data_IF_815862723936
#
_entry.id   IF_815862723936
#
_cell.length_a   1.000
_cell.length_b   1.000
_cell.length_c   1.000
_cell.angle_alpha   90.00
_cell.angle_beta   90.00
_cell.angle_gamma   90.00
#
_symmetry.space_group_name_H-M   'P 1'
#
loop_
_entity.id
_entity.type
_entity.pdbx_description
1 polymer ?
#
# COMPACT_ATOMS: atom_id res chain seq x y z
N UNK A 1 -39.02 1.29 0.88
CA UNK A 1 -38.46 1.35 -0.18
C UNK A 1 -37.14 2.15 -0.22
N UNK A 2 -36.28 1.27 -0.14
CA UNK A 2 -34.53 2.14 -0.77
C UNK A 2 -34.65 2.71 -2.34
N UNK A 3 -34.42 3.69 -2.30
CA UNK A 3 -34.23 4.14 -3.67
C UNK A 3 -32.69 3.21 -4.06
N UNK A 4 -32.86 2.60 -4.98
CA UNK A 4 -31.60 1.87 -5.17
C UNK A 4 -31.04 2.96 -6.36
N UNK A 5 -29.68 2.89 -5.57
CA UNK A 5 -28.54 4.07 -6.69
C UNK A 5 -28.20 3.05 -7.87
N UNK A 6 -28.22 3.14 -9.10
CA UNK A 6 -27.78 3.05 -9.82
C UNK A 6 -25.91 3.64 -10.60
N UNK A 7 -25.44 3.04 -10.45
CA UNK A 7 -23.87 3.45 -11.15
C UNK A 7 -23.84 3.35 -12.60
N UNK A 8 -23.11 4.54 -12.74
CA UNK A 8 -23.11 4.71 -14.33
C UNK A 8 -22.27 3.89 -14.96
N UNK A 9 -22.39 3.71 -16.38
CA UNK A 9 -21.41 2.69 -17.08
C UNK A 9 -20.66 2.68 -16.88
N UNK A 10 -19.66 3.67 -16.49
CA UNK A 10 -17.98 3.66 -15.76
C UNK A 10 -17.61 3.73 -14.59
N UNK A 11 -18.78 3.80 -13.61
CA UNK A 11 -18.59 4.04 -12.34
C UNK A 11 -18.24 2.60 -11.71
N UNK A 12 -17.62 2.34 -10.89
CA UNK A 12 -17.20 1.17 -10.40
C UNK A 12 -16.84 1.65 -8.22
N UNK A 13 -17.66 0.59 -7.61
CA UNK A 13 -17.42 0.19 -6.48
C UNK A 13 -15.83 -0.18 -6.02
N UNK A 14 -15.09 0.85 -5.41
CA UNK A 14 -13.28 0.78 -5.47
C UNK A 14 -13.09 0.38 -4.02
N UNK A 15 -14.02 0.70 -2.72
CA UNK A 15 -13.78 0.06 -1.50
C UNK A 15 -15.41 0.28 -0.51
N UNK A 16 -15.27 -0.55 0.79
CA UNK A 16 -16.52 -0.35 1.08
C UNK A 16 -16.89 -0.42 2.54
N UNK A 17 -16.81 -0.07 3.38
CA UNK A 17 -16.72 0.24 4.84
C UNK A 17 -17.78 0.12 5.70
N UNK A 18 -18.13 -0.38 7.28
CA UNK A 18 -19.17 -0.08 7.40
C UNK A 18 -19.66 1.10 8.44
N UNK A 19 -20.19 1.87 7.80
CA UNK A 19 -20.74 3.31 8.26
C UNK A 19 -20.67 3.50 10.11
N UNK A 20 -21.39 2.74 10.43
CA UNK A 20 -21.58 2.71 11.97
C UNK A 20 -20.58 2.31 12.82
N UNK A 21 -19.06 1.45 12.49
CA UNK A 21 -17.87 1.59 12.56
C UNK A 21 -16.84 2.77 12.27
N UNK A 22 -16.92 2.79 11.23
CA UNK A 22 -16.33 4.25 10.59
C UNK A 22 -16.36 5.60 11.63
N UNK A 23 -17.63 6.17 12.05
CA UNK A 23 -18.41 7.25 12.26
C UNK A 23 -17.63 7.28 14.03
N UNK A 24 -17.37 6.01 14.61
CA UNK A 24 -16.76 5.73 16.25
C UNK A 24 -15.58 6.30 16.49
N UNK A 25 -15.15 6.73 15.49
CA UNK A 25 -13.36 7.20 15.05
C UNK A 25 -13.53 8.69 15.18
N UNK A 26 -12.14 9.14 15.26
CA UNK A 26 -12.46 10.74 14.79
C UNK A 26 -11.67 10.96 13.54
N UNK A 27 -11.68 10.45 12.76
CA UNK A 27 -11.28 10.69 11.23
C UNK A 27 -11.48 9.82 10.53
N UNK A 28 -11.86 10.36 9.66
CA UNK A 28 -12.55 9.24 8.34
C UNK A 28 -11.10 9.60 7.26
N UNK A 29 -10.67 8.43 7.24
CA UNK A 29 -9.03 7.93 6.59
C UNK A 29 -9.29 7.50 5.39
N UNK A 30 -8.87 8.02 4.43
CA UNK A 30 -9.20 7.56 2.41
C UNK A 30 -7.59 7.39 2.11
N UNK A 31 -7.20 6.22 1.71
CA UNK A 31 -5.46 6.04 1.06
C UNK A 31 -5.99 5.63 -0.18
N UNK A 32 -5.30 5.87 -1.33
CA UNK A 32 -5.06 5.50 -2.86
C UNK A 32 -4.58 4.71 -3.06
N UNK A 33 -5.12 4.31 -4.65
CA UNK A 33 -3.71 3.48 -5.25
C UNK A 33 -2.65 4.06 -5.69
N UNK A 34 -2.63 5.35 -5.43
CA UNK A 34 -0.87 6.24 -5.72
C UNK A 34 -0.23 6.40 -4.22
N UNK A 35 -0.85 5.70 -3.10
CA UNK A 35 -0.32 5.78 -2.23
C UNK A 35 -0.38 7.43 -1.55
N UNK A 36 -1.38 8.05 -1.95
CA UNK A 36 -2.04 9.13 -1.23
C UNK A 36 -3.02 8.16 0.25
N UNK A 37 -2.48 9.04 1.39
CA UNK A 37 -3.92 9.22 2.63
C UNK A 37 -3.61 10.28 3.16
N UNK A 38 -5.18 10.48 3.29
CA UNK A 38 -6.36 12.16 3.92
C UNK A 38 -6.84 11.88 5.07
N UNK A 39 -6.55 11.93 6.31
CA UNK A 39 -7.37 12.04 7.26
C UNK A 39 -8.41 13.58 7.14
N UNK A 40 -9.27 13.40 6.77
CA UNK A 40 -10.94 14.42 7.32
C UNK A 40 -11.69 14.05 8.96
N UNK A 41 -11.78 14.99 8.97
CA UNK A 41 -12.33 14.99 10.82
C UNK A 41 -14.20 14.68 11.12
N UNK A 42 -13.67 14.20 12.03
CA UNK A 42 -15.01 13.15 11.37
C UNK A 42 -16.03 13.69 11.59
N UNK A 43 -15.98 15.05 12.81
CA UNK A 43 -17.28 16.27 13.03
C UNK A 43 -17.68 16.72 11.83
N UNK A 44 -16.86 17.06 10.59
CA UNK A 44 -17.01 17.29 9.87
C UNK A 44 -17.70 17.05 8.46
N UNK A 45 -17.82 15.47 8.64
CA UNK A 45 -18.20 14.68 7.24
C UNK A 45 -19.15 14.22 7.94
N UNK A 46 -19.83 13.86 9.26
CA UNK A 46 -20.94 13.05 9.40
C UNK A 46 -21.99 13.70 8.70
N UNK A 47 -22.41 14.82 9.20
CA UNK A 47 -23.84 15.77 8.41
C UNK A 47 -23.55 15.30 6.96
N UNK A 48 -22.71 15.37 6.63
CA UNK A 48 -22.66 15.37 4.72
C UNK A 48 -22.94 13.74 4.17
N UNK A 49 -22.21 13.21 5.02
CA UNK A 49 -22.43 11.28 4.72
C UNK A 49 -23.69 11.17 4.83
N UNK A 50 -24.33 11.31 6.35
CA UNK A 50 -25.86 10.86 6.60
C UNK A 50 -26.73 11.59 6.24
N UNK A 51 -26.71 12.11 4.87
CA UNK A 51 -27.76 13.32 4.07
C UNK A 51 -28.12 12.35 3.33
N UNK A 52 -29.32 12.15 2.85
CA UNK A 52 -29.66 11.80 1.96
C UNK A 52 -29.61 11.76 0.41
N UNK A 53 -28.12 12.52 0.23
CA UNK A 53 -27.78 12.74 -0.85
C UNK A 53 -25.97 11.88 -0.77
N UNK A 54 -26.05 12.10 -1.75
CA UNK A 54 -24.85 11.07 -1.67
C UNK A 54 -23.07 11.89 -1.71
N UNK A 55 -22.38 12.37 -0.84
CA UNK A 55 -21.53 13.14 -0.53
C UNK A 55 -20.44 12.79 -1.84
N UNK A 56 -20.02 14.03 -2.29
CA UNK A 56 -19.08 14.55 -3.49
C UNK A 56 -17.88 15.12 -2.80
N UNK A 57 -16.52 14.37 -2.86
CA UNK A 57 -15.20 15.37 -2.27
C UNK A 57 -14.98 16.51 -3.47
N UNK A 58 -15.17 17.58 -3.25
CA UNK A 58 -14.70 18.55 -4.58
C UNK A 58 -13.20 18.53 -4.60
N UNK A 59 -12.02 18.28 -3.43
CA UNK A 59 -10.80 18.23 -3.96
C UNK A 59 -10.57 16.74 -3.09
N UNK A 60 -10.58 16.04 -5.06
CA UNK A 60 -10.04 14.12 -4.66
C UNK A 60 -9.12 13.59 -4.75
N UNK A 61 -8.51 13.03 -3.67
CA UNK A 61 -7.35 12.38 -4.24
C UNK A 61 -7.16 11.74 -5.56
N UNK A 62 -5.99 11.87 -5.83
CA UNK A 62 -5.49 11.26 -7.48
C UNK A 62 -5.38 9.71 -6.71
N UNK A 63 -5.81 8.97 -7.81
CA UNK A 63 -5.69 7.64 -7.79
C UNK A 63 -7.15 6.90 -7.32
N UNK A 64 -7.15 5.58 -7.50
CA UNK A 64 -8.79 4.65 -7.22
C UNK A 64 -8.40 4.81 -5.39
N UNK A 65 -9.55 4.68 -4.61
CA UNK A 65 -10.10 4.62 -3.38
C UNK A 65 -9.46 3.21 -3.19
N UNK A 66 -8.73 2.81 -2.04
CA UNK A 66 -8.19 1.30 -1.57
C UNK A 66 -8.73 0.87 -0.29
N UNK A 67 -8.84 2.40 0.64
CA UNK A 67 -9.19 2.09 2.27
C UNK A 67 -9.93 3.27 1.83
N UNK A 68 -11.12 3.08 2.46
CA UNK A 68 -11.86 4.18 3.18
C UNK A 68 -12.12 3.74 5.21
N UNK A 69 -11.86 4.00 5.89
CA UNK A 69 -11.68 3.66 7.30
C UNK A 69 -12.16 4.87 8.46
N UNK A 70 -12.63 4.01 9.61
CA UNK A 70 -12.69 5.35 10.51
C UNK A 70 -11.06 5.28 11.30
N UNK A 71 -10.52 5.95 11.82
CA UNK A 71 -9.17 5.99 12.66
C UNK A 71 -9.08 7.11 13.78
N UNK A 72 -8.18 6.16 14.20
CA UNK A 72 -7.42 7.44 15.54
C UNK A 72 -6.13 7.87 15.24
N UNK A 73 -5.75 9.11 16.01
CA UNK A 73 -4.91 10.23 15.37
C UNK A 73 -3.31 8.96 15.97
N UNK A 74 -3.77 7.91 17.23
CA UNK A 74 -2.64 7.03 17.53
C UNK A 74 -2.46 5.78 16.80
N UNK A 75 -3.36 5.68 15.76
CA UNK A 75 -3.33 4.41 15.08
C UNK A 75 -2.11 4.93 14.52
N UNK A 76 -1.49 3.21 13.81
CA UNK A 76 -0.73 3.38 12.33
C UNK A 76 -1.30 2.44 11.19
N UNK A 77 -1.00 3.45 9.89
CA UNK A 77 -0.97 3.05 8.69
C UNK A 77 -0.27 2.04 8.12
N UNK A 78 -0.62 0.99 7.81
CA UNK A 78 0.44 -0.12 7.32
C UNK A 78 0.01 0.16 5.47
N UNK A 79 0.88 0.65 4.42
CA UNK A 79 0.55 0.15 3.20
C UNK A 79 1.23 -0.38 2.65
N UNK A 80 1.15 -1.42 1.37
CA UNK A 80 1.36 -2.34 0.72
C UNK A 80 1.19 -2.02 -0.63
N UNK A 81 2.48 -2.09 -1.71
CA UNK A 81 2.47 -2.27 -3.47
C UNK A 81 2.33 -3.40 -3.78
N UNK A 82 2.15 -3.56 -4.77
CA UNK A 82 1.64 -4.78 -5.86
C UNK A 82 3.36 -5.95 -5.73
N UNK A 83 4.27 -4.56 -6.00
CA UNK A 83 5.65 -5.49 -5.66
C UNK A 83 5.97 -6.07 -4.37
N UNK A 84 5.68 -6.16 -3.14
CA UNK A 84 5.52 -6.36 -2.16
C UNK A 84 6.40 -5.42 -0.84
N UNK A 85 6.32 -4.26 -1.59
CA UNK A 85 7.03 -2.91 -1.06
C UNK A 85 5.85 -2.75 0.30
N UNK A 86 6.70 -1.97 1.41
CA UNK A 86 5.36 -1.65 2.67
C UNK A 86 6.29 -0.87 3.40
N UNK A 87 5.26 0.18 3.34
CA UNK A 87 5.89 1.02 4.75
C UNK A 87 4.94 1.52 5.68
N UNK A 88 4.90 1.96 7.17
CA UNK A 88 4.58 2.20 8.19
C UNK A 88 4.14 4.06 8.37
N UNK A 89 3.09 4.46 9.04
CA UNK A 89 3.18 5.82 8.87
C UNK A 89 2.01 6.10 10.11
N UNK A 90 2.35 6.50 11.21
CA UNK A 90 1.74 7.05 12.26
C UNK A 90 0.40 8.38 11.32
N UNK A 91 -1.07 8.12 11.96
CA UNK A 91 -2.13 8.45 11.32
C UNK A 91 -2.11 10.26 11.50
N UNK A 92 -1.87 10.48 12.71
CA UNK A 92 -1.26 12.06 13.51
C UNK A 92 -0.58 12.73 12.62
N UNK A 93 0.57 12.42 11.79
CA UNK A 93 1.65 12.88 10.55
C UNK A 93 0.79 12.79 9.90
N UNK A 94 -0.36 13.05 9.02
CA UNK A 94 -1.15 12.67 7.95
C UNK A 94 -1.37 13.82 7.49
N UNK A 95 -1.51 14.95 6.44
CA UNK A 95 -1.75 16.23 6.19
C UNK A 95 -3.42 15.52 5.92
N UNK A 96 -4.31 16.96 6.64
CA UNK A 96 -5.04 17.46 5.85
C UNK A 96 -5.36 17.77 4.39
N UNK A 97 -4.12 17.66 3.96
CA UNK A 97 -4.06 18.32 2.37
C UNK A 97 -4.04 16.94 1.35
N UNK A 98 -3.72 15.81 1.92
CA UNK A 98 -2.76 14.62 1.57
C UNK A 98 -1.50 14.56 1.87
N UNK A 99 -0.91 13.19 1.98
CA UNK A 99 0.47 13.09 2.02
C UNK A 99 0.68 11.67 1.35
N UNK A 100 1.71 11.88 1.05
CA UNK A 100 2.29 10.89 -0.30
C UNK A 100 3.20 10.07 0.85
N UNK A 101 2.71 8.35 1.41
CA UNK A 101 3.48 7.84 2.33
C UNK A 101 3.54 7.01 1.73
N UNK A 102 3.73 6.40 0.70
CA UNK A 102 4.54 5.63 -0.07
C UNK A 102 4.67 6.06 -1.48
N UNK A 103 6.08 5.80 -2.29
CA UNK A 103 6.24 6.22 -3.68
C UNK A 103 4.95 5.16 -4.40
N UNK A 104 4.67 5.40 -5.20
CA UNK A 104 3.67 4.38 -5.58
C UNK A 104 3.53 5.48 -7.31
N UNK A 105 4.08 4.36 -8.38
CA UNK A 105 3.72 4.74 -10.16
C UNK A 105 2.79 4.01 -10.45
N UNK A 106 2.76 4.11 -12.24
CA UNK A 106 1.19 3.56 -12.92
C UNK A 106 2.04 1.79 -13.00
N UNK A 107 3.11 1.68 -12.60
CA UNK A 107 3.77 0.01 -12.70
C UNK A 107 3.88 -0.19 -11.30
N UNK A 108 3.75 0.45 -10.05
CA UNK A 108 3.75 -0.46 -8.95
C UNK A 108 2.83 0.45 -7.76
N UNK A 109 1.59 0.41 -8.10
CA UNK A 109 0.19 0.52 -7.33
C UNK A 109 0.42 0.27 -5.94
N UNK A 110 -0.22 0.90 -4.79
CA UNK A 110 -0.77 0.48 -3.40
C UNK A 110 -2.01 -0.38 -4.00
N UNK A 111 -1.94 -1.80 -3.07
CA UNK A 111 -2.92 -2.82 -2.97
C UNK A 111 -3.20 -3.48 -2.20
N UNK A 112 -2.50 -3.04 -1.15
CA UNK A 112 -3.13 -3.55 0.65
C UNK A 112 -2.79 -2.26 1.62
N UNK A 113 -3.94 -2.12 2.19
CA UNK A 113 -3.65 -0.68 3.48
C UNK A 113 -4.67 -1.67 4.14
N UNK A 114 -3.68 -1.32 5.82
CA UNK A 114 -4.39 -1.95 7.10
C UNK A 114 -4.05 -0.94 7.91
N UNK A 115 -5.17 -0.60 8.89
CA UNK A 115 -4.88 0.09 10.29
C UNK A 115 -4.35 -0.71 11.30
N UNK A 116 -3.12 -0.44 12.13
CA UNK A 116 -2.84 -1.92 12.67
C UNK A 116 -2.21 -0.92 13.92
N UNK A 117 -1.59 -2.03 15.24
CA UNK A 117 -0.74 -1.38 16.10
C UNK A 117 0.63 -2.68 15.34
N UNK A 118 1.53 -1.76 16.39
CA UNK A 118 2.68 -2.63 16.46
C UNK A 118 2.92 -3.84 16.28
N UNK A 119 2.30 -4.81 17.33
CA UNK A 119 2.00 -5.89 17.87
C UNK A 119 1.16 -6.63 17.02
N UNK A 120 0.19 -5.71 16.39
CA UNK A 120 -1.07 -6.85 15.95
C UNK A 120 -0.20 -8.40 14.76
N UNK A 121 -1.28 -8.94 14.53
CA UNK A 121 -0.98 -10.10 13.67
C UNK A 121 -1.46 -9.99 12.45
N UNK A 122 -0.77 -9.79 11.22
CA UNK A 122 -0.92 -9.04 9.70
C UNK A 122 -0.74 -10.69 9.06
N UNK A 123 -1.97 -10.89 8.14
CA UNK A 123 -1.82 -12.25 7.42
C UNK A 123 -1.96 -11.33 5.86
N UNK A 124 -0.60 -11.73 4.96
CA UNK A 124 -0.19 -11.39 3.60
C UNK A 124 -0.77 -12.70 2.64
N UNK A 125 -1.83 -12.20 1.93
CA UNK A 125 -1.96 -13.15 0.84
C UNK A 125 -1.40 -13.04 -0.12
N UNK A 126 -1.28 -13.23 -1.31
CA UNK A 126 -0.90 -13.02 -2.53
C UNK A 126 -1.75 -14.00 -3.36
N UNK A 127 -2.27 -13.11 -4.70
CA UNK A 127 -2.86 -14.05 -6.24
C UNK A 127 -2.68 -15.24 -6.40
N UNK A 128 -1.73 -15.92 -5.73
CA UNK A 128 -1.54 -17.18 -6.13
C UNK A 128 -1.79 -18.41 -5.01
N UNK A 129 -2.21 -17.43 -3.86
CA UNK A 129 -2.86 -18.47 -3.10
C UNK A 129 -1.49 -18.76 -1.49
N UNK A 130 -0.73 -17.96 -1.94
CA UNK A 130 0.53 -18.01 -0.89
C UNK A 130 -0.16 -17.11 0.24
N UNK A 131 0.25 -17.92 2.00
CA UNK A 131 -0.30 -16.92 2.78
C UNK A 131 1.30 -16.79 3.63
N UNK A 132 1.43 -15.53 4.45
CA UNK A 132 2.31 -15.35 5.63
C UNK A 132 1.77 -14.36 6.52
N UNK A 133 1.83 -14.80 7.88
CA UNK A 133 1.81 -14.04 9.14
C UNK A 133 3.16 -13.23 9.13
N UNK A 134 2.33 -11.86 9.34
CA UNK A 134 4.28 -10.96 10.11
C UNK A 134 2.96 -10.15 10.94
N UNK A 135 4.25 -9.13 11.56
CA UNK A 135 3.79 -8.24 12.55
C UNK A 135 4.08 -6.87 12.00
N UNK A 136 3.42 -5.73 11.79
CA UNK A 136 3.54 -4.61 11.56
C UNK A 136 4.83 -3.97 11.80
N UNK A 137 4.79 -4.18 13.21
CA UNK A 137 6.43 -3.58 13.50
C UNK A 137 8.12 -3.93 12.77
N UNK A 138 7.28 -5.42 11.98
CA UNK A 138 8.66 -5.56 11.57
C UNK A 138 9.03 -4.84 9.92
N UNK A 139 7.87 -3.59 9.79
CA UNK A 139 7.82 -3.19 8.73
C UNK A 139 8.11 -1.65 9.07
N UNK A 140 9.32 -1.09 7.70
CA UNK A 140 9.72 0.22 7.89
C UNK A 140 9.07 1.40 8.51
N UNK A 141 9.17 2.12 9.75
CA UNK A 141 8.61 3.63 9.93
C UNK A 141 9.15 4.71 9.24
N UNK A 142 8.89 4.39 7.84
CA UNK A 142 10.35 6.03 7.09
C UNK A 142 10.17 7.22 8.13
N UNK A 143 11.32 7.54 8.38
CA UNK A 143 11.55 9.13 9.43
C UNK A 143 11.15 10.30 7.59
N UNK A 144 10.69 10.00 6.91
CA UNK A 144 10.56 11.29 5.65
C UNK A 144 8.97 10.38 4.70
N UNK A 145 8.40 10.97 4.52
CA UNK A 145 7.23 11.12 3.62
C UNK A 145 8.06 10.31 2.16
N UNK A 146 7.07 9.56 1.31
CA UNK A 146 7.46 9.26 0.13
C UNK A 146 8.42 8.36 -0.10
N UNK A 147 8.67 7.63 0.95
CA UNK A 147 9.44 6.63 0.97
C UNK A 147 9.47 5.92 0.06
N UNK A 148 10.51 4.97 -0.63
CA UNK A 148 10.01 3.59 -1.56
C UNK A 148 9.79 2.63 -0.88
N UNK A 149 9.84 2.58 0.42
CA UNK A 149 9.35 1.46 1.29
C UNK A 149 10.31 -0.02 1.20
N UNK A 150 9.89 -0.72 2.25
CA UNK A 150 11.04 -2.16 2.29
C UNK A 150 10.14 -3.18 2.41
N UNK A 151 10.94 -4.37 1.34
CA UNK A 151 10.27 -5.58 0.82
C UNK A 151 9.85 -6.17 2.65
N UNK A 152 8.28 -6.38 2.25
CA UNK A 152 7.76 -7.14 3.47
C UNK A 152 8.05 -9.03 3.30
N UNK A 153 8.22 -9.52 2.23
CA UNK A 153 8.89 -10.37 2.65
C UNK A 153 10.46 -10.98 3.50
N UNK A 154 10.92 -9.68 3.84
CA UNK A 154 12.01 -9.84 4.67
C UNK A 154 12.01 -9.42 6.18
N UNK A 155 11.82 -10.63 7.11
CA UNK A 155 12.20 -10.22 8.37
C UNK A 155 13.30 -9.10 8.88
N UNK A 156 13.35 -7.93 9.68
CA UNK A 156 14.14 -7.13 10.32
C UNK A 156 15.64 -7.86 10.55
N UNK A 157 16.36 -7.73 9.87
CA UNK A 157 18.11 -8.33 9.94
C UNK A 157 18.59 -7.31 11.68
N UNK A 158 18.52 -8.15 12.46
CA UNK A 158 19.01 -8.07 13.41
C UNK A 158 20.44 -7.77 13.44
N UNK A 159 20.74 -6.21 13.25
CA UNK A 159 21.77 -5.64 13.96
C UNK A 159 22.28 -4.79 12.07
N UNK A 160 21.46 -4.06 11.44
CA UNK A 160 21.76 -2.73 10.51
C UNK A 160 21.73 -1.94 11.08
N UNK A 161 22.59 -1.25 11.87
CA UNK A 161 23.06 -0.04 12.65
C UNK A 161 23.52 1.05 11.52
N UNK A 162 22.67 2.16 11.40
CA UNK A 162 23.45 3.49 10.50
C UNK A 162 24.83 3.62 10.77
N UNK A 163 25.66 3.18 10.80
CA UNK A 163 26.55 3.21 11.39
C UNK A 163 27.87 3.06 10.02
N UNK A 164 28.61 4.05 9.45
CA UNK A 164 30.17 3.93 8.70
C UNK A 164 29.27 3.38 7.45
N UNK A 165 29.73 4.96 6.64
CA UNK A 165 29.80 5.26 5.48
C UNK A 165 31.25 4.16 4.81
N UNK A 166 30.65 3.06 4.48
CA UNK A 166 31.90 2.08 3.94
C UNK A 166 32.41 2.65 2.36
N UNK A 167 33.10 3.61 2.96
CA UNK A 167 34.11 4.28 1.45
C UNK A 167 34.72 2.88 1.33
N UNK A 168 34.24 2.06 0.23
CA UNK A 168 35.21 1.40 -0.63
C UNK A 168 35.95 2.52 -1.31
N UNK A 169 37.04 3.21 -1.07
CA UNK A 169 37.82 3.61 -1.49
C UNK A 169 38.58 2.74 -2.78
N UNK A 170 38.16 2.60 -3.79
CA UNK A 170 38.89 1.69 -4.59
C UNK A 170 40.40 2.46 -4.42
N UNK A 171 41.43 1.61 -4.09
CA UNK A 171 42.09 1.84 -4.14
C UNK A 171 43.16 1.38 -5.71
N UNK A 172 43.01 2.56 -6.75
CA UNK A 172 43.90 2.21 -8.36
C UNK A 172 45.07 1.68 -8.02
N UNK A 173 45.11 0.94 -8.73
CA UNK A 173 47.16 0.54 -9.26
C UNK A 173 47.49 1.43 -10.24
N UNK A 174 48.03 2.88 -9.95
CA UNK A 174 48.63 2.98 -11.11
C UNK A 174 49.55 2.79 -12.19
N UNK A 175 49.11 2.45 -13.36
CA UNK A 175 49.82 2.14 -15.02
C UNK A 175 50.25 3.50 -15.43
N UNK A 176 51.31 3.06 -15.49
CA UNK A 176 52.25 4.37 -16.53
C UNK A 176 52.12 3.44 -18.32
N UNK A 177 52.07 5.08 -19.05
CA UNK A 177 52.48 4.37 -20.34
C UNK A 177 51.88 3.83 -21.72
N UNK A 178 51.15 4.63 -22.22
CA UNK A 178 51.62 4.96 -23.59
C UNK A 178 51.72 4.03 -24.33
N UNK A 179 50.81 4.12 -25.74
CA UNK A 179 50.93 3.08 -26.72
C UNK A 179 50.32 3.18 -27.75
N UNK A 180 49.98 4.22 -28.83
CA UNK A 180 49.70 4.27 -29.75
C UNK A 180 49.57 3.22 -30.89
N UNK A 181 48.58 2.46 -31.39
CA UNK A 181 48.37 1.86 -32.54
C UNK A 181 47.09 1.57 -33.19
N UNK A 182 46.96 1.45 -34.65
CA UNK A 182 45.99 2.05 -35.44
C UNK A 182 45.33 1.16 -36.01
N UNK A 183 43.63 1.42 -36.16
CA UNK A 183 42.65 0.71 -36.66
C UNK A 183 43.13 -0.18 -37.99
N UNK A 184 42.08 -1.24 -38.15
CA UNK A 184 41.77 -1.23 -39.53
C UNK A 184 40.60 -1.62 -39.55
N UNK A 185 39.43 -1.72 -40.80
CA UNK A 185 38.30 -1.31 -40.72
C UNK A 185 37.49 -2.44 -41.18
N UNK A 186 36.27 -2.73 -40.75
CA UNK A 186 35.20 -3.53 -41.77
C UNK A 186 34.54 -4.46 -41.12
N UNK A 187 33.77 -4.41 -40.27
CA UNK A 187 32.08 -5.17 -41.13
C UNK A 187 31.18 -4.96 -40.50
N UNK A 188 29.75 -4.67 -41.57
CA UNK A 188 28.68 -4.74 -40.94
C UNK A 188 28.13 -6.17 -41.09
N UNK A 189 27.65 -6.48 -40.07
CA UNK A 189 26.33 -7.40 -40.06
C UNK A 189 25.16 -7.02 -39.06
N UNK A 190 23.67 -6.37 -39.50
CA UNK A 190 22.35 -7.04 -38.74
C UNK A 190 22.57 -7.46 -38.22
N UNK A 191 21.90 -8.02 -37.36
CA UNK A 191 20.77 -9.24 -36.82
C UNK A 191 19.96 -8.64 -35.85
N UNK A 192 18.69 -8.12 -35.93
CA UNK A 192 17.65 -7.58 -35.30
C UNK A 192 17.25 -9.29 -34.40
N UNK A 193 16.97 -9.30 -33.24
CA UNK A 193 16.09 -10.08 -32.81
C UNK A 193 14.94 -10.03 -32.03
N UNK A 194 13.89 -10.25 -31.85
CA UNK A 194 12.82 -8.83 -30.98
C UNK A 194 12.70 -10.20 -29.58
N UNK A 195 12.94 -9.85 -28.68
CA UNK A 195 13.10 -9.76 -27.53
C UNK A 195 11.32 -10.43 -26.89
N UNK A 196 10.89 -11.56 -26.77
CA UNK A 196 9.46 -12.15 -25.50
C UNK A 196 9.63 -11.38 -24.66
N UNK A 197 8.43 -10.37 -24.46
CA UNK A 197 8.17 -9.96 -23.38
C UNK A 197 7.20 -10.58 -22.68
N UNK A 198 7.49 -11.08 -21.60
CA UNK A 198 6.84 -12.60 -21.01
C UNK A 198 5.74 -11.75 -19.89
N UNK A 199 4.36 -11.15 -20.28
CA UNK A 199 3.75 -10.73 -19.81
C UNK A 199 3.43 -11.46 -18.53
N UNK A 200 3.48 -10.96 -17.74
CA UNK A 200 3.59 -11.65 -16.05
C UNK A 200 1.83 -10.31 -15.69
N UNK A 201 0.98 -11.09 -15.61
CA UNK A 201 -0.08 -10.49 -15.10
C UNK A 201 -0.42 -11.29 -13.68
N UNK A 202 -0.29 -10.74 -12.89
CA UNK A 202 -0.79 -10.86 -11.04
C UNK A 202 -1.26 -9.81 -10.67
N UNK A 203 -2.44 -9.87 -10.81
CA UNK A 203 -3.73 -9.19 -10.01
C UNK A 203 -3.42 -9.68 -8.42
N UNK A 204 -3.14 -8.84 -7.55
CA UNK A 204 -2.79 -9.28 -6.14
C UNK A 204 -4.28 -8.70 -5.59
N UNK A 205 -4.86 -9.81 -4.95
CA UNK A 205 -6.29 -9.65 -4.14
C UNK A 205 -5.20 -9.30 -2.72
N UNK A 206 -5.68 -8.48 -1.74
CA UNK A 206 -5.43 -8.33 -0.15
C UNK A 206 -6.82 -7.92 0.58
N UNK A 207 -6.91 -9.28 1.68
CA UNK A 207 -7.58 -9.21 2.54
C UNK A 207 -7.00 -9.46 3.89
N UNK A 208 -7.50 -8.76 5.12
CA UNK A 208 -7.63 -9.00 6.05
C UNK A 208 -6.56 -8.91 7.60
N UNK A 209 -6.80 -7.96 7.62
CA UNK A 209 -6.45 -7.51 9.54
C UNK A 209 -7.97 -8.11 10.31
N UNK A 210 -7.03 -8.77 11.19
CA UNK A 210 -7.62 -9.09 12.73
C UNK A 210 -7.25 -8.79 13.56
N UNK A 211 -8.24 -7.52 14.14
CA UNK A 211 -8.68 -6.83 14.83
C UNK A 211 -8.73 -7.94 16.35
N UNK A 212 -7.80 -7.63 17.56
CA UNK A 212 -8.07 -8.60 18.26
C UNK A 212 -9.71 -7.69 19.82
N UNK A 213 -10.19 -8.81 19.83
CA UNK A 213 -11.33 -8.96 20.72
C UNK A 213 -11.14 -8.79 22.18
N UNK A 214 -11.19 -7.73 22.80
CA UNK A 214 -10.87 -7.26 23.76
C UNK A 214 -11.07 -8.14 25.51
N UNK A 215 -10.44 -8.75 26.09
CA UNK A 215 -10.48 -9.60 27.07
C UNK A 215 -11.00 -9.22 28.09
N UNK A 216 -12.35 -9.69 28.28
CA UNK A 216 -13.25 -9.36 29.18
C UNK A 216 -14.23 -10.52 29.89
N UNK A 217 -14.15 -11.59 30.18
CA UNK A 217 -14.76 -13.12 30.56
C UNK A 217 -14.53 -14.18 29.85
N UNK A 218 -14.18 -15.41 30.26
CA UNK A 218 -14.12 -16.40 30.12
C UNK A 218 -15.68 -17.35 29.51
N UNK A 219 -15.93 -17.81 28.61
CA UNK A 219 -16.84 -19.04 28.00
C UNK A 219 -16.57 -19.28 26.67
N UNK A 220 -17.20 -20.35 26.30
CA UNK A 220 -16.67 -21.34 25.35
C UNK A 220 -16.55 -20.82 23.91
N UNK A 221 -16.02 -21.43 23.14
CA UNK A 221 -16.01 -21.73 21.61
C UNK A 221 -17.58 -22.05 20.77
N UNK A 222 -17.78 -21.26 19.96
CA UNK A 222 -18.46 -20.78 19.32
C UNK A 222 -18.03 -20.50 17.47
N UNK A 223 -17.74 -21.30 17.16
CA UNK A 223 -17.61 -21.13 15.40
C UNK A 223 -18.59 -19.97 14.81
N UNK A 224 -18.49 -19.00 14.58
CA UNK A 224 -19.73 -17.86 14.25
C UNK A 224 -19.55 -16.66 13.68
N UNK A 225 -19.40 -16.58 12.32
CA UNK A 225 -19.51 -15.43 11.53
C UNK A 225 -17.87 -14.90 10.87
N UNK A 226 -16.82 -15.67 9.92
CA UNK A 226 -16.29 -14.99 9.22
C UNK A 226 -17.67 -14.16 7.85
N UNK A 227 -17.33 -12.78 8.21
CA UNK A 227 -17.96 -12.02 7.08
C UNK A 227 -17.69 -10.60 6.85
N UNK A 228 -15.99 -11.13 5.64
CA UNK A 228 -15.35 -10.00 4.37
C UNK A 228 -16.08 -10.91 3.57
N UNK A 229 -17.06 -10.21 2.78
CA UNK A 229 -17.10 -10.48 1.64
C UNK A 229 -16.48 -9.70 0.86
N UNK A 230 -15.25 -9.36 0.20
CA UNK A 230 -15.07 -8.63 -0.90
C UNK A 230 -14.88 -9.27 -2.64
N UNK A 231 -15.88 -8.85 -3.08
CA UNK A 231 -16.12 -8.98 -4.33
C UNK A 231 -14.53 -7.65 -5.46
N UNK A 232 -13.86 -8.63 -5.36
CA UNK A 232 -12.72 -7.72 -6.13
C UNK A 232 -13.37 -7.53 -7.62
N UNK A 233 -13.65 -6.16 -8.00
CA UNK A 233 -13.83 -5.64 -9.22
C UNK A 233 -12.43 -5.85 -9.97
N UNK A 234 -12.36 -6.89 -11.10
CA UNK A 234 -11.39 -7.03 -12.25
C UNK A 234 -11.30 -6.08 -13.30
N UNK A 235 -10.47 -4.73 -12.38
CA UNK A 235 -10.05 -4.19 -14.17
C UNK A 235 -9.60 -4.84 -15.59
N UNK A 236 -10.18 -5.12 -16.25
CA UNK A 236 -9.22 -4.99 -17.59
C UNK A 236 -9.14 -3.86 -18.60
N UNK A 237 -7.37 -3.57 -18.17
CA UNK A 237 -7.00 -2.49 -18.51
C UNK A 237 -7.28 -2.63 -20.57
N UNK A 238 -7.58 -1.52 -20.61
CA UNK A 238 -8.20 -1.19 -22.05
C UNK A 238 -6.76 -0.14 -22.81
#
# INVERSE_FOLDING_TARGET
MGDVYMLGQREQLCSLSRWQQVKEHDKLLIVTSLGLARPYPMRVMLENIEAPVPLIFDNQLLGVPVLVAGAEAEDELLIMTETGRAVRTAVKTLRGSGTQVIRADRDNRVVGVALCQPDDELLLVTGDGYGRQLLPRWIELPEKENSPGQSAGRPPQPGGGADGKCGLGRHQPAHPGSGKRRRPPGRLHQNHAPAQAKRRGGCGDFVGVRGREERGGVRPCLWGKLHSLLMNCQMKSI
#
